data_IF_245885377140
#
_entry.id   IF_245885377140
#
_cell.length_a   1.000
_cell.length_b   1.000
_cell.length_c   1.000
_cell.angle_alpha   90.00
_cell.angle_beta   90.00
_cell.angle_gamma   90.00
#
_symmetry.space_group_name_H-M   'P 1'
#
loop_
_entity.id
_entity.type
_entity.pdbx_description
1 polymer ?
#
# COMPACT_ATOMS: atom_id res chain seq x y z
N UNK A 1 2.07 13.48 -4.92
CA UNK A 1 2.50 12.65 -5.44
C UNK A 1 3.34 11.87 -4.70
N UNK A 2 2.89 10.87 -3.67
CA UNK A 2 2.81 9.95 -2.83
C UNK A 2 4.04 8.62 -3.27
N UNK A 3 3.39 8.29 -4.88
CA UNK A 3 4.14 7.31 -5.52
C UNK A 3 5.76 7.21 -5.89
N UNK A 4 6.25 8.22 -5.94
CA UNK A 4 7.34 9.51 -6.30
C UNK A 4 8.02 9.03 -5.33
N UNK A 5 7.86 9.47 -4.38
CA UNK A 5 8.96 9.38 -2.67
C UNK A 5 9.34 7.58 -2.75
N UNK A 6 8.69 6.61 -3.13
CA UNK A 6 8.51 5.55 -2.44
C UNK A 6 9.39 4.52 -3.91
N UNK A 7 9.60 4.80 -5.11
CA UNK A 7 10.10 4.76 -6.10
C UNK A 7 11.90 4.95 -5.94
N UNK A 8 12.12 6.02 -5.31
CA UNK A 8 13.56 6.88 -4.76
C UNK A 8 14.17 5.90 -3.54
N UNK A 9 13.38 4.76 -3.19
CA UNK A 9 13.97 4.36 -2.48
C UNK A 9 14.82 3.15 -2.62
N UNK A 10 14.11 2.58 -4.51
CA UNK A 10 14.63 1.39 -4.33
C UNK A 10 16.45 1.18 -4.51
N UNK A 11 16.86 2.43 -4.28
CA UNK A 11 18.36 1.97 -4.63
C UNK A 11 18.74 2.50 -3.22
N UNK A 12 18.62 2.60 -2.50
CA UNK A 12 18.90 2.65 -0.66
C UNK A 12 19.58 1.37 -0.13
N UNK A 13 20.18 1.06 1.00
CA UNK A 13 20.23 0.00 1.49
C UNK A 13 19.27 -0.25 2.51
N UNK A 14 18.66 0.76 2.96
CA UNK A 14 17.44 0.73 3.61
C UNK A 14 15.98 0.98 3.26
N UNK A 15 16.25 1.12 1.78
CA UNK A 15 14.72 1.28 1.31
C UNK A 15 14.16 -0.22 0.72
N UNK A 16 14.87 -1.36 0.92
CA UNK A 16 14.74 -2.46 0.77
C UNK A 16 14.11 -3.13 2.15
N UNK A 17 13.41 -2.54 3.15
CA UNK A 17 12.89 -2.57 4.71
C UNK A 17 11.39 -1.76 4.56
N UNK A 18 11.33 -0.68 3.10
CA UNK A 18 9.93 0.14 2.40
C UNK A 18 9.11 -1.48 2.06
N UNK A 19 8.05 -1.81 2.55
CA UNK A 19 7.06 -2.70 1.35
C UNK A 19 6.42 -2.14 0.21
N UNK A 20 7.05 -0.77 -0.28
CA UNK A 20 6.25 -0.35 -1.62
C UNK A 20 5.26 -0.99 -2.48
N UNK A 21 5.43 -1.99 -2.76
CA UNK A 21 4.26 -2.87 -3.31
C UNK A 21 3.07 -3.05 -3.18
N UNK A 22 3.13 -2.83 -1.32
CA UNK A 22 2.10 -2.59 -0.80
C UNK A 22 0.46 -1.54 -0.98
N UNK A 23 1.11 -0.28 -1.48
CA UNK A 23 0.66 1.07 -1.58
C UNK A 23 -0.05 1.00 -3.62
N UNK A 24 -1.47 1.02 -3.39
CA UNK A 24 -2.20 0.80 -5.05
C UNK A 24 -2.98 1.77 -4.66
N UNK A 25 -3.34 2.57 -5.84
CA UNK A 25 -4.34 3.64 -5.74
C UNK A 25 -6.01 3.41 -5.13
N UNK A 26 -6.38 4.37 -4.93
CA UNK A 26 -7.86 4.91 -3.96
C UNK A 26 -8.44 3.83 -4.68
N UNK A 27 -8.59 3.59 -5.95
CA UNK A 27 -9.43 2.14 -6.48
C UNK A 27 -9.12 0.82 -6.45
N UNK A 28 -8.04 0.60 -5.39
CA UNK A 28 -7.47 -0.62 -5.92
C UNK A 28 -6.63 -1.04 -7.09
N UNK A 29 -6.45 -0.49 -7.93
CA UNK A 29 -5.65 -0.26 -8.89
C UNK A 29 -3.76 0.02 -8.85
N UNK A 30 -3.25 -1.00 -9.33
CA UNK A 30 -1.74 -0.44 -9.41
C UNK A 30 -1.43 0.43 -10.25
N UNK A 31 -0.75 1.57 -9.71
CA UNK A 31 -0.76 2.78 -10.61
C UNK A 31 0.43 1.94 -11.89
N UNK A 32 0.29 3.09 -13.02
CA UNK A 32 1.14 2.71 -13.79
C UNK A 32 2.47 3.53 -13.79
N UNK A 33 3.35 2.55 -14.06
CA UNK A 33 4.58 3.68 -13.64
C UNK A 33 6.01 3.40 -15.04
N UNK A 34 6.17 4.43 -15.30
CA UNK A 34 7.07 4.54 -16.51
C UNK A 34 6.43 3.47 -17.91
N UNK A 35 7.61 2.75 -18.46
CA UNK A 35 7.43 2.39 -19.39
C UNK A 35 6.70 1.07 -19.21
N UNK A 36 5.90 0.58 -18.13
CA UNK A 36 5.55 -0.40 -17.89
C UNK A 36 5.91 -1.61 -16.73
N UNK A 37 7.28 -1.15 -16.86
CA UNK A 37 7.92 -2.55 -16.34
C UNK A 37 7.86 -2.50 -14.32
N UNK A 38 7.39 -1.18 -13.94
CA UNK A 38 7.27 -1.04 -12.58
C UNK A 38 5.86 -1.86 -11.93
N UNK A 39 4.68 -1.83 -12.79
CA UNK A 39 3.48 -2.22 -12.99
C UNK A 39 3.31 -3.70 -12.79
N UNK A 40 4.17 -4.15 -13.58
CA UNK A 40 4.14 -5.68 -13.56
C UNK A 40 4.56 -6.72 -12.33
N UNK A 41 5.82 -5.79 -12.50
CA UNK A 41 6.82 -6.37 -10.57
C UNK A 41 6.16 -6.20 -9.40
N UNK A 42 5.43 -4.97 -9.16
CA UNK A 42 4.42 -4.89 -8.13
C UNK A 42 3.21 -5.99 -8.39
N UNK A 43 2.71 -6.34 -9.19
CA UNK A 43 1.72 -7.10 -9.05
C UNK A 43 1.93 -8.87 -8.87
N UNK A 44 3.43 -9.05 -9.20
CA UNK A 44 3.96 -10.29 -9.15
C UNK A 44 4.44 -10.83 -7.65
N UNK A 45 4.42 -9.43 -7.18
CA UNK A 45 5.20 -9.36 -5.53
C UNK A 45 4.19 -9.51 -4.87
N UNK A 46 2.69 -8.75 -4.91
CA UNK A 46 1.22 -8.99 -4.52
C UNK A 46 0.83 -10.44 -4.36
N UNK A 47 1.07 -11.02 -5.73
CA UNK A 47 0.51 -12.06 -5.51
C UNK A 47 1.17 -13.47 -4.98
N UNK A 48 2.65 -13.23 -5.14
CA UNK A 48 3.46 -13.85 -4.21
C UNK A 48 3.16 -13.84 -2.27
N UNK A 49 2.95 -12.75 -1.91
CA UNK A 49 1.99 -12.05 -1.21
C UNK A 49 0.45 -12.75 -0.36
N UNK A 50 0.02 -13.68 -1.66
CA UNK A 50 -1.38 -14.29 -1.77
C UNK A 50 -2.84 -13.20 -1.70
N UNK A 51 -1.84 -11.86 -2.62
CA UNK A 51 -2.92 -10.84 -2.82
C UNK A 51 -4.03 -11.05 -4.61
N UNK A 52 -5.28 -11.26 -4.04
CA UNK A 52 -5.78 -11.95 -5.64
C UNK A 52 -6.03 -10.65 -6.02
N UNK A 53 -6.08 -10.67 -7.41
CA UNK A 53 -6.45 -9.53 -8.27
C UNK A 53 -8.22 -10.07 -8.95
N UNK A 54 -8.96 -9.27 -9.06
CA UNK A 54 -10.18 -9.41 -9.46
C UNK A 54 -9.86 -9.19 -11.20
N UNK A 55 -11.16 -9.90 -12.14
CA UNK A 55 -11.00 -9.34 -13.42
C UNK A 55 -10.59 -8.37 -14.00
N UNK A 56 -10.94 -7.09 -13.15
CA UNK A 56 -11.15 -5.79 -13.15
C UNK A 56 -9.69 -5.44 -12.85
N UNK A 57 -8.63 -5.86 -12.47
CA UNK A 57 -7.54 -5.60 -11.88
C UNK A 57 -7.51 -4.92 -10.78
N UNK A 58 -8.35 -4.97 -9.88
CA UNK A 58 -8.91 -4.34 -8.62
C UNK A 58 -8.27 -5.00 -7.56
N UNK A 59 -7.60 -4.55 -6.30
CA UNK A 59 -8.46 -5.60 -5.10
C UNK A 59 -9.46 -4.79 -3.90
N UNK A 60 -9.90 -6.51 -3.36
CA UNK A 60 -10.84 -6.05 -2.27
C UNK A 60 -9.99 -5.23 -1.05
N UNK A 61 -10.14 -4.10 -0.82
CA UNK A 61 -10.05 -3.37 -0.03
C UNK A 61 -10.98 -3.75 1.57
N UNK A 62 -12.01 -4.63 1.81
CA UNK A 62 -12.24 -5.31 2.74
C UNK A 62 -11.35 -5.94 3.07
N UNK A 63 -11.33 -6.97 2.02
CA UNK A 63 -10.38 -7.68 2.83
C UNK A 63 -8.48 -7.50 3.17
N UNK A 64 -8.26 -6.52 1.95
CA UNK A 64 -6.56 -6.55 2.04
C UNK A 64 -6.56 -5.44 2.33
N UNK A 65 -7.38 -4.44 2.85
CA UNK A 65 -6.96 -2.54 3.62
C UNK A 65 -6.23 -2.89 4.46
N UNK A 66 -5.51 -2.16 4.72
CA UNK A 66 -5.16 -1.21 6.12
C UNK A 66 -5.86 -0.60 6.57
N UNK A 67 -6.81 -0.70 7.50
CA UNK A 67 -8.06 0.09 8.50
C UNK A 67 -7.10 1.01 10.00
N UNK A 68 -5.65 1.00 9.59
CA UNK A 68 -4.81 1.42 10.62
C UNK A 68 -4.41 0.91 11.88
N UNK A 69 -3.54 0.94 12.61
CA UNK A 69 -3.41 0.40 14.40
C UNK A 69 -4.69 0.79 14.89
N UNK A 70 -5.02 -0.47 15.54
CA UNK A 70 -6.44 -0.01 16.24
C UNK A 70 -6.08 1.12 18.03
N UNK A 71 -6.14 2.16 17.64
CA UNK A 71 -6.00 3.23 18.64
C UNK A 71 -6.60 2.47 20.23
N UNK A 72 -5.83 1.89 20.71
CA UNK A 72 -5.93 1.69 22.12
C UNK A 72 -6.61 3.40 22.59
N UNK A 73 -7.72 2.64 23.22
CA UNK A 73 -8.81 4.42 23.78
C UNK A 73 -7.96 5.13 24.45
N UNK A 74 -7.45 6.17 24.34
CA UNK A 74 -7.07 7.21 24.88
C UNK A 74 -8.72 8.25 25.10
N UNK A 75 -9.47 7.68 25.58
CA UNK A 75 -10.53 8.55 26.33
C UNK A 75 -10.12 10.00 27.18
N UNK A 76 -9.86 10.75 26.58
CA UNK A 76 -9.70 12.37 26.91
C UNK A 76 -10.81 12.06 27.78
N UNK A 77 -10.67 11.91 29.48
CA UNK A 77 -12.00 12.77 30.32
C UNK A 77 -11.60 14.21 29.93
N UNK A 78 -12.80 14.65 29.71
CA UNK A 78 -13.05 16.43 29.70
C UNK A 78 -13.01 16.29 31.83
N UNK A 79 -12.10 16.64 32.02
CA UNK A 79 -12.60 17.09 33.09
C UNK A 79 -13.45 18.71 33.19
N UNK A 80 -15.00 18.47 33.45
CA UNK A 80 -15.56 19.94 33.78
C UNK A 80 -15.20 21.09 34.52
N UNK A 81 -15.10 22.32 33.94
CA UNK A 81 -14.60 23.24 34.67
C UNK A 81 -15.48 24.04 35.64
#
# INVERSE_FOLDING_TARGET
>A
MIGFALASLAGSPTGTDVPWQRVVNGEGKISPHGFGLGSGMQRALLEEEGIVFEPDHTIDFEKYGWLGVPNGQKQHKRSPK
#
